data_IF_572358242407
#
_entry.id   IF_572358242407
#
_cell.length_a   1.000
_cell.length_b   1.000
_cell.length_c   1.000
_cell.angle_alpha   90.00
_cell.angle_beta   90.00
_cell.angle_gamma   90.00
#
_symmetry.space_group_name_H-M   'P 1'
#
loop_
_entity.id
_entity.type
_entity.pdbx_description
1 polymer ?
#
# COMPACT_ATOMS: atom_id res chain seq x y z
N UNK A 1 9.09 1.69 -6.20
CA UNK A 1 10.58 1.66 -5.56
C UNK A 1 11.33 0.25 -5.74
N UNK A 2 12.05 0.35 -7.36
CA UNK A 2 13.26 -0.49 -7.41
C UNK A 2 14.15 0.61 -8.36
N UNK A 3 14.29 1.36 -7.81
CA UNK A 3 15.36 2.04 -8.77
C UNK A 3 16.61 1.71 -8.18
N UNK A 4 17.30 1.24 -9.60
CA UNK A 4 18.74 1.16 -9.19
C UNK A 4 19.34 2.25 -9.41
N UNK A 5 20.33 2.61 -8.93
CA UNK A 5 21.43 3.50 -8.69
C UNK A 5 22.64 3.51 -9.90
N UNK A 6 22.57 4.08 -10.22
CA UNK A 6 23.98 4.32 -11.51
C UNK A 6 24.79 4.16 -11.56
N UNK A 7 25.73 5.12 -10.10
CA UNK A 7 26.87 4.76 -9.50
C UNK A 7 27.40 3.39 -8.90
N UNK A 8 25.97 2.86 -8.68
CA UNK A 8 26.58 1.47 -7.87
C UNK A 8 25.87 0.27 -8.50
N UNK A 9 25.19 0.14 -9.64
CA UNK A 9 24.77 -0.69 -9.57
C UNK A 9 23.54 -1.65 -9.00
N UNK A 10 23.49 -1.09 -8.17
CA UNK A 10 22.82 -1.64 -6.67
C UNK A 10 21.40 -1.12 -7.06
N UNK A 11 20.29 -1.42 -6.73
CA UNK A 11 19.08 -1.18 -5.84
C UNK A 11 19.19 -0.95 -4.03
N UNK A 12 18.68 0.32 -3.58
CA UNK A 12 18.61 0.39 -2.50
C UNK A 12 18.26 -0.85 -1.09
N UNK A 13 17.22 -1.66 -2.11
CA UNK A 13 17.06 -3.17 -1.78
C UNK A 13 17.76 -4.16 -1.05
N UNK A 14 19.00 -4.10 -1.92
CA UNK A 14 20.00 -4.94 -2.08
C UNK A 14 21.17 -4.96 -1.78
N UNK A 15 21.49 -3.16 -1.45
CA UNK A 15 22.63 -2.39 0.04
C UNK A 15 21.87 -2.90 1.18
N UNK A 16 20.42 -2.74 1.18
CA UNK A 16 20.05 -3.02 2.99
C UNK A 16 20.23 -4.69 3.20
N UNK A 17 19.86 -5.55 2.11
CA UNK A 17 19.27 -6.77 2.48
C UNK A 17 20.26 -7.69 2.30
N UNK A 18 21.13 -7.38 0.88
CA UNK A 18 21.66 -8.19 0.33
C UNK A 18 21.27 -9.31 -0.50
N UNK A 19 20.87 -8.81 -0.78
CA UNK A 19 19.38 -10.22 -1.97
C UNK A 19 19.10 -9.11 -2.85
N UNK A 20 18.45 -9.64 -4.26
CA UNK A 20 17.92 -9.22 -5.02
C UNK A 20 16.02 -9.28 -4.72
N UNK A 21 14.93 -7.97 -5.01
CA UNK A 21 14.20 -8.35 -4.72
C UNK A 21 13.08 -9.57 -5.63
N UNK A 22 12.66 -10.13 -4.90
CA UNK A 22 11.78 -11.52 -6.15
C UNK A 22 10.49 -11.16 -5.46
N UNK A 23 9.76 -11.50 -6.51
CA UNK A 23 8.37 -11.68 -6.56
C UNK A 23 7.97 -13.22 -6.47
N UNK A 24 7.08 -13.40 -5.22
CA UNK A 24 7.13 -15.00 -5.62
C UNK A 24 5.88 -14.84 -6.88
N UNK A 25 6.37 -16.10 -7.24
CA UNK A 25 5.38 -16.27 -8.45
C UNK A 25 4.55 -16.73 -8.41
N UNK A 26 2.94 -16.21 -9.05
CA UNK A 26 1.56 -16.61 -8.55
C UNK A 26 1.78 -17.91 -8.67
N UNK A 27 1.06 -18.86 -7.20
CA UNK A 27 0.80 -19.78 -6.87
C UNK A 27 -0.35 -19.90 -7.84
N UNK A 28 -0.59 -20.71 -8.88
CA UNK A 28 -1.87 -21.68 -9.94
C UNK A 28 -2.09 -22.61 -9.43
N UNK A 29 -3.61 -23.02 -9.43
CA UNK A 29 -4.24 -24.13 -9.31
C UNK A 29 -3.88 -24.97 -10.08
N UNK A 30 -3.21 -25.22 -11.03
CA UNK A 30 -2.47 -25.63 -11.80
C UNK A 30 -1.46 -26.52 -10.81
N UNK A 31 -0.71 -25.97 -10.31
CA UNK A 31 0.78 -26.21 -9.91
C UNK A 31 0.31 -26.85 -8.96
N UNK A 32 -0.79 -26.49 -7.69
CA UNK A 32 -1.14 -26.90 -6.65
C UNK A 32 -1.81 -28.57 -6.94
N UNK A 33 -2.68 -28.70 -8.17
CA UNK A 33 -3.18 -30.01 -8.25
C UNK A 33 -1.68 -30.76 -8.84
N UNK A 34 -0.94 -30.38 -9.38
CA UNK A 34 0.39 -31.77 -10.06
C UNK A 34 1.08 -31.89 -9.12
N UNK A 35 1.17 -30.89 -8.31
CA UNK A 35 1.98 -31.37 -6.66
C UNK A 35 1.41 -32.54 -6.03
N UNK A 36 0.06 -31.79 -5.67
CA UNK A 36 -0.89 -33.01 -5.05
C UNK A 36 -0.67 -34.30 -5.49
N UNK A 37 -0.85 -34.51 -6.97
CA UNK A 37 -1.14 -36.00 -7.68
C UNK A 37 0.62 -36.97 -7.56
N UNK A 38 2.03 -36.37 -7.34
CA UNK A 38 3.29 -36.30 -7.17
C UNK A 38 3.75 -36.59 -5.43
N UNK A 39 2.78 -35.44 -4.79
CA UNK A 39 3.07 -36.03 -3.08
C UNK A 39 1.80 -35.48 -2.45
N UNK A 40 1.22 -37.09 -2.64
CA UNK A 40 -0.36 -36.55 -1.96
C UNK A 40 -0.57 -36.56 -0.46
N UNK A 41 0.17 -36.64 0.23
CA UNK A 41 0.19 -35.93 1.92
C UNK A 41 0.55 -34.70 1.79
N UNK A 42 1.61 -34.43 1.68
CA UNK A 42 2.46 -32.94 1.58
C UNK A 42 1.70 -31.95 0.68
N UNK A 43 0.64 -32.56 -0.58
CA UNK A 43 0.00 -31.44 -1.30
C UNK A 43 -1.11 -31.17 -0.85
N UNK A 44 -1.79 -32.26 -0.31
CA UNK A 44 -3.24 -31.71 0.25
C UNK A 44 -2.74 -30.54 1.42
N UNK A 45 -1.87 -30.78 2.02
CA UNK A 45 -1.77 -30.14 3.29
C UNK A 45 -0.85 -28.76 2.69
N UNK A 46 -0.87 -28.34 1.75
CA UNK A 46 0.00 -27.46 1.23
C UNK A 46 -1.47 -26.79 0.38
N UNK A 47 -2.15 -27.40 -0.31
CA UNK A 47 -3.29 -27.26 -0.85
C UNK A 47 -3.94 -26.26 0.40
N UNK A 48 -4.51 -27.07 1.61
CA UNK A 48 -5.38 -26.07 2.37
C UNK A 48 -4.92 -25.12 3.21
N UNK A 49 -3.26 -25.10 3.51
CA UNK A 49 -2.51 -23.83 3.63
C UNK A 49 -2.58 -22.82 2.69
N UNK A 50 -2.73 -23.00 1.59
CA UNK A 50 -3.04 -22.30 0.26
C UNK A 50 -4.18 -21.63 0.44
N UNK A 51 -5.42 -22.29 0.55
CA UNK A 51 -6.69 -21.48 0.55
C UNK A 51 -6.66 -20.93 1.77
N UNK A 52 -6.34 -21.34 3.19
CA UNK A 52 -6.73 -20.17 4.42
C UNK A 52 -5.95 -19.22 4.07
N UNK A 53 -4.36 -19.09 3.69
CA UNK A 53 -3.72 -17.80 3.12
C UNK A 53 -4.71 -16.65 1.90
N UNK A 54 -5.27 -17.22 1.19
CA UNK A 54 -6.04 -16.74 0.58
C UNK A 54 -7.22 -16.20 1.36
N UNK A 55 -7.98 -17.13 1.97
CA UNK A 55 -9.45 -16.65 3.11
C UNK A 55 -8.81 -15.51 3.88
N UNK A 56 -7.53 -15.58 4.69
CA UNK A 56 -7.22 -14.57 5.40
C UNK A 56 -7.21 -13.12 4.72
N UNK A 57 -6.28 -13.49 3.33
CA UNK A 57 -6.37 -12.29 2.61
C UNK A 57 -7.16 -11.27 2.14
N UNK A 58 -8.40 -12.00 2.02
CA UNK A 58 -9.65 -11.60 1.73
C UNK A 58 -10.46 -10.63 2.93
N UNK A 59 -9.78 -11.70 4.52
CA UNK A 59 -10.43 -10.78 5.31
C UNK A 59 -9.87 -9.95 5.41
N UNK A 60 -8.89 -9.93 5.35
CA UNK A 60 -7.90 -8.64 5.73
C UNK A 60 -7.93 -7.58 4.99
N UNK A 61 -8.40 -7.50 3.66
CA UNK A 61 -9.20 -6.54 2.84
C UNK A 61 -9.86 -6.05 3.34
N UNK A 62 -11.49 -6.76 3.42
CA UNK A 62 -12.87 -6.58 3.98
C UNK A 62 -12.18 -5.66 5.35
N UNK A 63 -11.50 -6.07 6.19
CA UNK A 63 -11.08 -5.58 7.70
C UNK A 63 -10.33 -4.07 7.28
N UNK A 64 -9.63 -3.74 6.07
CA UNK A 64 -8.88 -2.77 5.71
C UNK A 64 -9.97 -1.99 5.25
N UNK A 65 -11.14 -2.14 4.72
CA UNK A 65 -12.17 -1.53 4.20
C UNK A 65 -13.07 -0.71 5.47
N UNK A 66 -13.06 -1.48 6.25
CA UNK A 66 -14.08 -1.21 7.26
C UNK A 66 -13.47 0.06 7.80
N UNK A 67 -11.84 -0.52 8.20
CA UNK A 67 -11.15 0.76 9.01
C UNK A 67 -11.07 1.87 8.61
N UNK A 68 -10.83 1.82 7.26
CA UNK A 68 -11.13 3.27 6.04
C UNK A 68 -12.16 4.06 6.20
N UNK A 69 -13.38 3.17 6.53
CA UNK A 69 -14.90 3.88 6.55
C UNK A 69 -15.04 4.58 7.99
N UNK A 70 -14.45 3.58 9.06
CA UNK A 70 -14.72 4.08 10.41
C UNK A 70 -13.31 5.44 10.52
N UNK A 71 -12.27 5.49 9.78
CA UNK A 71 -11.72 6.57 9.34
C UNK A 71 -12.47 7.89 9.34
N UNK A 72 -12.73 7.55 8.10
CA UNK A 72 -13.43 8.40 6.93
C UNK A 72 -14.63 9.12 7.95
N UNK A 73 -15.48 8.06 8.58
CA UNK A 73 -16.58 9.03 9.23
C UNK A 73 -16.31 9.38 10.61
N UNK A 74 -14.90 8.83 11.42
CA UNK A 74 -14.56 9.50 12.16
C UNK A 74 -13.87 10.95 11.95
N UNK A 75 -13.09 11.11 11.25
CA UNK A 75 -12.49 12.35 10.23
C UNK A 75 -13.37 13.73 10.29
N UNK A 76 -14.38 12.91 9.57
CA UNK A 76 -15.48 13.65 9.16
C UNK A 76 -16.82 13.96 9.71
N UNK A 77 -16.60 13.60 11.09
CA UNK A 77 -17.69 13.69 12.37
C UNK A 77 -17.97 15.48 12.93
N UNK A 78 -16.63 16.00 12.96
CA UNK A 78 -16.77 17.43 13.34
C UNK A 78 -16.00 18.34 12.21
N UNK A 79 -16.38 17.91 10.80
CA UNK A 79 -16.02 18.52 9.47
C UNK A 79 -17.36 19.52 9.46
N UNK A 80 -17.75 20.32 8.80
CA UNK A 80 -18.43 21.46 8.65
C UNK A 80 -19.02 21.11 7.48
N UNK A 81 -19.55 21.62 7.34
CA UNK A 81 -20.53 21.84 5.06
C UNK A 81 -19.64 22.16 4.87
N UNK A 82 -19.19 21.83 3.77
CA UNK A 82 -18.17 22.18 2.10
C UNK A 82 -18.82 23.20 1.91
N UNK A 83 -17.97 24.40 1.63
CA UNK A 83 -18.51 25.65 1.31
C UNK A 83 -18.34 25.23 -0.39
N UNK A 84 -19.74 25.95 -0.82
CA UNK A 84 -19.99 26.16 -2.03
C UNK A 84 -19.21 27.24 -2.92
N UNK A 85 -18.09 26.91 -3.31
CA UNK A 85 -17.21 28.01 -4.30
C UNK A 85 -18.15 28.16 -5.69
N UNK A 86 -17.87 29.84 -5.56
CA UNK A 86 -19.01 29.82 -7.34
C UNK A 86 -17.76 30.33 -7.87
N UNK A 87 -17.88 30.50 -9.30
CA UNK A 87 -16.37 31.65 -10.11
C UNK A 87 -17.03 32.89 -9.48
N UNK A 88 -16.00 33.03 -9.27
CA UNK A 88 -15.67 34.76 -8.74
C UNK A 88 -15.84 34.39 -7.32
N UNK A 89 -15.50 34.00 -6.23
CA UNK A 89 -15.70 33.63 -5.55
C UNK A 89 -14.29 33.93 -4.67
N UNK A 90 -13.78 35.18 -3.66
CA UNK A 90 -12.21 35.27 -3.49
C UNK A 90 -11.70 34.55 -2.59
N UNK A 91 -11.22 33.32 -1.54
CA UNK A 91 -10.80 32.91 -0.59
C UNK A 91 -9.44 33.42 -0.33
N UNK A 92 -9.18 33.69 1.09
CA UNK A 92 -8.35 34.28 1.73
C UNK A 92 -7.33 33.04 2.68
N UNK A 93 -6.16 33.16 1.54
CA UNK A 93 -5.18 32.33 1.93
C UNK A 93 -4.33 32.75 3.03
N UNK A 94 -4.39 32.45 4.21
CA UNK A 94 -3.42 32.54 5.34
C UNK A 94 -1.87 31.98 4.79
N UNK A 95 -1.50 33.32 5.03
CA UNK A 95 -0.09 33.14 4.24
C UNK A 95 1.32 33.15 5.37
N UNK A 96 0.55 33.42 6.39
CA UNK A 96 1.56 33.64 7.69
C UNK A 96 2.33 32.52 7.99
N UNK A 97 2.22 31.43 8.18
CA UNK A 97 3.13 30.15 8.20
C UNK A 97 2.97 29.10 7.35
N UNK A 98 2.97 29.84 5.81
CA UNK A 98 2.69 29.00 4.83
C UNK A 98 3.93 28.27 4.63
N UNK A 99 5.02 29.02 4.50
CA UNK A 99 6.86 28.28 4.41
C UNK A 99 6.63 27.10 5.52
N UNK A 100 6.19 27.10 6.86
CA UNK A 100 6.81 26.58 7.98
C UNK A 100 5.75 25.39 7.93
N UNK A 101 4.45 25.57 7.56
CA UNK A 101 3.31 24.34 7.13
C UNK A 101 4.16 23.90 6.00
N UNK A 102 4.21 23.98 5.05
CA UNK A 102 4.81 23.57 3.68
C UNK A 102 6.38 22.08 3.91
N UNK A 103 6.67 23.06 4.72
CA UNK A 103 8.32 22.44 4.72
C UNK A 103 8.44 21.42 6.23
N UNK A 104 7.51 21.86 6.99
CA UNK A 104 7.11 21.14 8.03
C UNK A 104 6.60 19.74 7.96
N UNK A 105 5.88 19.06 6.78
CA UNK A 105 5.74 17.95 5.76
C UNK A 105 6.71 17.21 5.83
N UNK A 106 8.22 17.72 5.44
CA UNK A 106 9.05 16.68 5.49
C UNK A 106 9.15 16.42 3.89
N UNK A 107 8.93 16.83 3.17
CA UNK A 107 8.61 16.21 1.67
C UNK A 107 9.31 16.41 0.34
N UNK A 108 10.53 16.86 0.83
CA UNK A 108 11.75 17.78 -0.25
C UNK A 108 11.07 18.18 -1.40
N UNK A 109 9.78 18.43 -1.36
CA UNK A 109 8.89 19.67 -2.02
C UNK A 109 9.66 20.62 -2.21
N UNK A 110 10.50 21.16 -3.07
CA UNK A 110 11.41 22.67 -3.59
C UNK A 110 11.05 22.38 -4.72
N UNK A 111 10.23 23.25 -5.16
CA UNK A 111 10.26 23.47 -6.60
C UNK A 111 11.36 24.12 -6.91
N UNK A 112 12.07 23.71 -8.02
CA UNK A 112 13.14 24.66 -8.64
C UNK A 112 12.70 26.18 -9.28
#
# INVERSE_FOLDING_TARGET
MNTINDSTGFSRFQLQLGRNPRLIPPLLDTDVSSTTELFPDEGQLAAELIRRIDTDVLEAQDNLLQAKLAQASSANRARGPDPEYKVGDLILLATHHRRRAYMQRGDNRVAK
#
